data_IF_442223762131
#
_entry.id   IF_442223762131
#
_cell.length_a   1.000
_cell.length_b   1.000
_cell.length_c   1.000
_cell.angle_alpha   90.00
_cell.angle_beta   90.00
_cell.angle_gamma   90.00
#
_symmetry.space_group_name_H-M   'P 1'
#
loop_
_entity.id
_entity.type
_entity.pdbx_description
1 polymer ?
#
# COMPACT_ATOMS: atom_id res chain seq x y z
N UNK A 1 -20.47 24.54 -14.17
CA UNK A 1 -18.82 24.52 -14.44
C UNK A 1 -18.52 23.54 -14.95
N UNK A 2 -16.77 23.04 -15.31
CA UNK A 2 -16.61 21.66 -15.84
C UNK A 2 -16.75 20.86 -14.52
N UNK A 3 -17.44 19.79 -14.60
CA UNK A 3 -17.68 18.72 -13.79
C UNK A 3 -16.63 17.80 -13.52
N UNK A 4 -16.26 17.20 -12.67
CA UNK A 4 -15.03 16.01 -12.52
C UNK A 4 -16.20 14.76 -11.98
N UNK A 5 -16.20 14.03 -12.69
CA UNK A 5 -16.47 12.47 -12.39
C UNK A 5 -15.41 11.63 -11.76
N UNK A 6 -16.00 10.59 -11.43
CA UNK A 6 -14.75 9.86 -10.45
C UNK A 6 -13.97 9.11 -11.70
N UNK A 7 -14.12 8.92 -12.95
CA UNK A 7 -13.49 7.85 -14.00
C UNK A 7 -12.48 9.06 -14.48
N UNK A 8 -13.26 10.35 -14.49
CA UNK A 8 -11.75 11.29 -14.81
C UNK A 8 -10.94 11.64 -13.85
N UNK A 9 -11.42 11.97 -12.92
CA UNK A 9 -10.83 11.66 -11.47
C UNK A 9 -9.75 10.73 -11.32
N UNK A 10 -9.70 9.58 -11.50
CA UNK A 10 -9.08 8.53 -11.80
C UNK A 10 -7.90 8.39 -13.05
N UNK A 11 -8.36 8.75 -13.83
CA UNK A 11 -7.79 9.02 -15.09
C UNK A 11 -6.35 9.95 -14.65
N UNK A 12 -6.69 11.02 -14.49
CA UNK A 12 -5.75 12.24 -14.17
C UNK A 12 -4.80 11.83 -13.02
N UNK A 13 -4.92 11.00 -11.83
CA UNK A 13 -4.06 10.31 -10.80
C UNK A 13 -3.44 9.12 -11.61
N UNK A 14 -4.05 8.71 -13.19
CA UNK A 14 -2.95 7.73 -13.22
C UNK A 14 -2.38 8.51 -14.28
N UNK A 15 -2.28 9.39 -14.88
CA UNK A 15 -1.74 9.90 -15.86
C UNK A 15 -0.60 11.04 -14.95
N UNK A 16 -1.09 11.40 -13.68
CA UNK A 16 0.13 12.07 -12.94
C UNK A 16 1.47 10.96 -12.47
N UNK A 17 0.54 10.18 -12.38
CA UNK A 17 2.32 8.23 -11.90
C UNK A 17 2.42 8.08 -12.97
N UNK A 18 1.94 7.76 -14.61
CA UNK A 18 2.45 6.82 -15.34
C UNK A 18 3.51 8.19 -16.31
N UNK A 19 3.10 9.42 -15.81
CA UNK A 19 4.35 10.43 -16.19
C UNK A 19 5.40 10.86 -15.40
N UNK A 20 5.60 10.23 -14.10
CA UNK A 20 6.28 10.13 -12.94
C UNK A 20 6.48 11.77 -12.77
N UNK A 21 5.16 12.32 -12.52
CA UNK A 21 5.36 13.75 -12.11
C UNK A 21 5.52 13.58 -10.21
N UNK A 22 5.89 14.66 -10.01
CA UNK A 22 5.66 14.81 -8.38
C UNK A 22 5.37 16.09 -7.70
N UNK A 23 4.72 16.15 -6.64
CA UNK A 23 4.40 17.71 -6.59
C UNK A 23 5.65 18.74 -5.99
N UNK A 24 5.32 20.03 -6.64
CA UNK A 24 4.11 20.65 -7.30
C UNK A 24 3.64 20.33 -8.39
N UNK A 25 2.24 20.30 -8.36
CA UNK A 25 2.12 19.61 -10.03
C UNK A 25 0.83 20.65 -10.52
N UNK A 26 0.33 20.87 -11.84
CA UNK A 26 -0.68 21.19 -12.67
C UNK A 26 -1.04 19.74 -13.64
N UNK A 27 -1.87 19.06 -13.36
CA UNK A 27 -2.19 18.25 -13.92
C UNK A 27 -3.78 18.60 -14.37
N UNK A 28 -4.00 18.11 -15.94
CA UNK A 28 -5.00 18.52 -16.91
C UNK A 28 -4.39 18.38 -18.71
N UNK A 29 -5.29 18.90 -19.11
CA UNK A 29 -5.26 19.41 -20.90
C UNK A 29 -5.20 20.26 -20.96
N UNK A 30 -4.01 21.27 -21.12
CA UNK A 30 -3.68 22.62 -21.43
C UNK A 30 -4.33 23.00 -22.99
N UNK A 31 -4.95 22.08 -23.32
CA UNK A 31 -5.37 22.59 -24.63
C UNK A 31 -7.14 22.47 -24.17
N UNK A 32 -7.93 22.31 -23.10
CA UNK A 32 -8.93 22.19 -22.88
C UNK A 32 -8.94 23.09 -21.52
N UNK A 33 -9.16 24.39 -21.84
CA UNK A 33 -8.84 25.50 -21.22
C UNK A 33 -9.66 25.32 -19.34
N UNK A 34 -10.34 24.43 -18.83
CA UNK A 34 -11.53 23.93 -18.22
C UNK A 34 -11.07 23.09 -17.25
N UNK A 35 -10.00 21.93 -17.21
CA UNK A 35 -10.17 20.64 -16.15
C UNK A 35 -8.91 20.87 -15.64
N UNK A 36 -8.41 21.32 -15.64
CA UNK A 36 -6.92 21.80 -15.15
C UNK A 36 -6.85 21.37 -13.13
N UNK A 37 -6.15 21.05 -12.53
CA UNK A 37 -5.95 20.96 -11.05
C UNK A 37 -4.61 20.91 -10.75
N UNK A 38 -4.52 21.80 -10.23
CA UNK A 38 -3.04 22.55 -9.23
C UNK A 38 -2.73 22.23 -7.77
N UNK A 39 -1.96 21.61 -7.42
CA UNK A 39 -1.61 20.68 -6.55
C UNK A 39 -0.29 21.18 -6.06
N UNK A 40 0.08 21.69 -5.02
CA UNK A 40 1.02 21.92 -3.72
C UNK A 40 2.16 21.26 -3.41
N UNK A 41 3.45 21.32 -2.62
CA UNK A 41 4.05 20.71 -2.29
C UNK A 41 3.48 19.75 -0.75
N UNK A 42 1.92 20.18 -0.48
CA UNK A 42 1.70 19.44 0.82
C UNK A 42 0.65 18.26 0.19
N UNK A 43 0.57 18.30 -0.95
CA UNK A 43 -0.60 17.83 -1.97
C UNK A 43 -2.30 18.34 -1.68
N UNK A 44 -2.19 19.67 -1.23
CA UNK A 44 -3.00 20.10 -1.31
C UNK A 44 -3.81 20.45 -2.76
N UNK A 45 -4.76 20.31 -3.39
CA UNK A 45 -5.14 20.64 -4.54
C UNK A 45 -6.17 21.49 -4.64
N UNK A 46 -6.72 22.18 -6.00
CA UNK A 46 -7.11 23.41 -6.44
C UNK A 46 -7.69 23.24 -7.45
N UNK A 47 -9.46 23.33 -7.52
CA UNK A 47 -10.01 22.58 -8.93
C UNK A 47 -11.38 24.09 -9.08
N UNK A 48 -10.96 24.68 -10.28
CA UNK A 48 -12.03 25.82 -10.76
C UNK A 48 -12.85 25.05 -11.31
N UNK A 49 -14.13 24.28 -10.65
CA UNK A 49 -15.09 23.62 -11.22
C UNK A 49 -15.85 22.98 -10.42
N UNK A 50 -16.85 21.85 -10.15
CA UNK A 50 -17.54 21.16 -9.88
C UNK A 50 -17.27 19.79 -9.56
N UNK A 51 -17.49 19.50 -8.31
CA UNK A 51 -16.67 17.94 -8.04
C UNK A 51 -17.55 17.33 -6.37
N UNK A 52 -17.83 15.84 -6.42
CA UNK A 52 -18.65 15.76 -5.78
C UNK A 52 -17.50 15.15 -4.80
N UNK A 53 -17.93 15.22 -2.97
CA UNK A 53 -17.44 14.77 -2.27
C UNK A 53 -16.56 13.27 -2.78
N UNK A 54 -17.09 12.70 -3.04
CA UNK A 54 -16.57 11.17 -3.49
C UNK A 54 -14.89 11.54 -4.65
N UNK A 55 -15.10 11.95 -5.25
CA UNK A 55 -14.25 12.48 -6.41
C UNK A 55 -12.88 13.51 -5.43
N UNK A 56 -13.56 14.22 -4.54
CA UNK A 56 -12.56 14.75 -3.34
C UNK A 56 -11.73 14.24 -2.90
N UNK A 57 -12.35 12.94 -2.33
CA UNK A 57 -11.92 11.87 -1.39
C UNK A 57 -11.25 11.00 -1.98
N UNK A 58 -11.31 10.76 -3.36
CA UNK A 58 -10.26 10.09 -4.20
C UNK A 58 -9.17 10.89 -4.62
N UNK A 59 -9.24 12.45 -5.13
CA UNK A 59 -8.03 12.95 -5.16
C UNK A 59 -7.23 13.44 -3.69
N UNK A 60 -7.72 13.59 -2.67
CA UNK A 60 -7.07 13.73 -1.33
C UNK A 60 -6.29 12.55 -1.39
N UNK A 61 -6.82 11.30 -1.12
CA UNK A 61 -5.95 10.01 -1.46
C UNK A 61 -5.01 9.49 -1.76
N UNK A 62 -5.19 9.97 -2.94
CA UNK A 62 -4.23 9.28 -4.25
C UNK A 62 -3.48 10.13 -4.71
N UNK A 63 -3.14 11.23 -4.86
CA UNK A 63 -2.63 12.35 -5.32
C UNK A 63 -1.29 11.85 -4.53
N UNK A 64 -1.25 12.02 -3.66
CA UNK A 64 0.31 11.93 -2.90
C UNK A 64 0.94 10.66 -3.02
N UNK A 65 0.30 9.42 -2.96
CA UNK A 65 0.64 8.72 -4.10
C UNK A 65 1.28 8.70 -5.16
N UNK A 66 0.57 8.97 -6.33
CA UNK A 66 1.06 9.01 -7.75
C UNK A 66 1.85 10.36 -7.65
N UNK A 67 1.86 11.64 -6.86
CA UNK A 67 2.97 12.41 -6.99
C UNK A 67 3.77 11.92 -5.57
N UNK A 68 4.19 11.03 -5.33
CA UNK A 68 4.70 10.82 -4.08
C UNK A 68 6.46 11.22 -4.44
N UNK A 69 7.12 11.01 -5.09
CA UNK A 69 8.03 10.97 -5.76
C UNK A 69 9.10 9.73 -6.91
N UNK A 70 10.19 9.50 -6.31
CA UNK A 70 10.85 8.28 -7.30
C UNK A 70 10.74 7.08 -5.90
N UNK A 71 11.26 7.45 -4.82
CA UNK A 71 11.35 6.46 -3.45
C UNK A 71 9.97 6.81 -2.93
N UNK A 72 9.07 5.83 -3.39
CA UNK A 72 7.63 6.03 -2.74
C UNK A 72 7.29 4.74 -1.66
N UNK A 73 7.11 4.84 -0.47
CA UNK A 73 7.00 3.66 0.29
C UNK A 73 5.84 3.38 0.87
N UNK A 74 4.41 3.11 0.16
CA UNK A 74 3.14 3.21 1.28
C UNK A 74 2.88 1.52 2.02
N UNK A 75 2.13 1.68 2.74
CA UNK A 75 1.37 0.73 3.43
C UNK A 75 0.00 0.85 3.41
N UNK A 76 -0.96 -0.29 3.47
CA UNK A 76 -2.05 -0.25 3.56
C UNK A 76 -2.45 -1.05 4.82
N UNK A 77 -3.44 -1.28 5.61
CA UNK A 77 -3.97 -2.29 6.45
C UNK A 77 -5.70 -1.63 6.97
N UNK A 78 -6.29 -3.12 6.72
CA UNK A 78 -7.98 -2.89 7.14
C UNK A 78 -7.38 -3.87 8.67
N UNK A 79 -8.44 -3.13 9.75
CA UNK A 79 -8.46 -3.47 10.69
C UNK A 79 -10.20 -3.18 11.47
N UNK A 80 -10.41 -4.19 12.41
CA UNK A 80 -11.44 -4.20 13.37
C UNK A 80 -11.39 -2.35 14.20
N UNK A 81 -12.90 -2.46 15.06
CA UNK A 81 -12.30 -1.01 16.02
C UNK A 81 -11.78 -0.92 16.81
N UNK A 82 -11.29 -2.50 17.32
CA UNK A 82 -10.45 -2.60 18.16
C UNK A 82 -9.01 -3.41 18.15
N UNK A 83 -8.37 -2.85 16.51
CA UNK A 83 -7.22 -2.60 16.26
C UNK A 83 -6.83 -4.19 15.89
N UNK A 84 -8.13 -5.32 15.81
CA UNK A 84 -7.23 -6.60 14.97
C UNK A 84 -7.78 -6.85 13.69
N UNK A 85 -7.02 -7.53 13.25
CA UNK A 85 -6.97 -8.21 11.58
C UNK A 85 -7.31 -9.54 11.17
N UNK A 86 -7.31 -10.41 12.00
CA UNK A 86 -7.95 -11.32 11.55
C UNK A 86 -8.70 -12.29 13.61
N UNK A 87 -9.24 -12.96 13.61
CA UNK A 87 -9.14 -13.49 14.69
C UNK A 87 -7.67 -14.36 15.14
N UNK A 88 -7.94 -15.22 16.45
CA UNK A 88 -6.92 -15.89 16.86
C UNK A 88 -6.53 -17.10 15.60
N UNK A 89 -7.08 -18.13 15.52
CA UNK A 89 -7.30 -18.54 13.95
C UNK A 89 -6.79 -18.33 12.66
N UNK A 90 -7.25 -16.89 12.23
CA UNK A 90 -6.61 -16.77 11.33
C UNK A 90 -7.30 -16.56 10.33
N UNK A 91 -8.97 -16.26 10.73
CA UNK A 91 -10.12 -15.60 9.82
C UNK A 91 -9.94 -14.39 9.77
N UNK A 92 -9.29 -13.73 8.45
CA UNK A 92 -9.59 -12.36 7.97
C UNK A 92 -10.05 -11.69 6.88
N UNK A 93 -10.87 -12.96 6.24
CA UNK A 93 -11.89 -12.51 5.26
C UNK A 93 -12.77 -11.66 5.75
N UNK A 94 -13.19 -10.29 4.59
CA UNK A 94 -14.02 -9.80 4.73
C UNK A 94 -13.93 -8.59 6.34
N UNK A 95 -12.63 -8.53 6.80
CA UNK A 95 -12.77 -7.33 7.75
C UNK A 95 -13.03 -6.23 7.33
N UNK A 96 -12.48 -5.90 5.75
CA UNK A 96 -13.84 -4.14 5.37
C UNK A 96 -14.36 -4.33 4.54
N UNK A 97 -14.91 -3.67 4.05
CA UNK A 97 -16.42 -3.32 2.99
C UNK A 97 -15.31 -3.53 2.01
N UNK A 98 -16.29 -3.48 0.71
CA UNK A 98 -16.08 -3.32 -0.80
C UNK A 98 -15.27 -1.78 -1.36
N UNK A 99 -15.79 -0.74 -0.97
CA UNK A 99 -14.67 0.48 -0.55
C UNK A 99 -13.48 0.54 -0.67
N UNK A 100 -13.16 -0.23 0.63
CA UNK A 100 -11.95 -0.73 1.03
C UNK A 100 -10.94 -1.56 -0.17
N UNK A 101 -11.92 -2.21 -0.88
CA UNK A 101 -11.33 -3.31 -1.58
C UNK A 101 -11.01 -2.35 -2.56
N UNK A 102 -11.79 -1.37 -3.45
CA UNK A 102 -11.61 -0.68 -4.28
C UNK A 102 -10.25 0.57 -4.53
N UNK A 103 -10.58 0.90 -3.09
CA UNK A 103 -9.23 1.31 -2.74
C UNK A 103 -7.67 1.07 -2.74
N UNK A 104 -7.54 -0.09 -2.28
CA UNK A 104 -6.57 -1.46 -2.39
C UNK A 104 -6.29 -1.81 -3.53
N UNK A 105 -7.22 -1.73 -4.89
CA UNK A 105 -7.10 -2.28 -6.65
C UNK A 105 -6.47 -0.74 -6.72
N UNK A 106 -6.52 0.64 -6.23
CA UNK A 106 -6.46 1.97 -7.23
C UNK A 106 -5.09 1.67 -6.46
N UNK A 107 -4.49 1.73 -4.98
CA UNK A 107 -3.40 1.40 -4.67
C UNK A 107 -2.32 0.73 -6.05
N UNK A 108 -2.13 -0.65 -5.41
CA UNK A 108 -2.05 -1.58 -6.53
C UNK A 108 -1.43 -1.10 -8.22
N UNK A 109 -2.66 -0.45 -8.93
CA UNK A 109 -2.50 -0.10 -9.95
C UNK A 109 -1.71 1.50 -9.83
N UNK A 110 -1.06 2.07 -8.47
CA UNK A 110 -0.70 3.35 -8.66
C UNK A 110 0.48 2.83 -8.42
N UNK A 111 1.45 1.78 -7.85
CA UNK A 111 2.66 1.13 -7.27
C UNK A 111 3.47 0.46 -8.55
N UNK A 112 4.90 0.07 -8.55
CA UNK A 112 5.30 -0.62 -9.29
C UNK A 112 5.39 -2.18 -8.70
N UNK A 113 5.65 -2.42 -7.69
CA UNK A 113 5.70 -3.10 -6.60
C UNK A 113 4.96 -3.22 -5.53
N UNK A 114 4.56 -4.92 -5.31
CA UNK A 114 3.75 -4.80 -3.72
C UNK A 114 4.38 -6.34 -3.36
N UNK A 115 4.61 -5.88 -2.07
CA UNK A 115 5.33 -6.35 -0.86
C UNK A 115 3.96 -7.10 -0.36
N UNK A 116 4.17 -8.37 -0.06
CA UNK A 116 3.25 -9.38 0.91
C UNK A 116 4.04 -10.55 2.02
N UNK A 117 4.14 -10.78 3.39
CA UNK A 117 4.77 -11.38 4.06
C UNK A 117 4.26 -13.18 4.04
N UNK A 118 4.94 -14.12 3.67
CA UNK A 118 4.51 -15.59 3.53
C UNK A 118 3.64 -16.03 4.66
N UNK A 119 3.12 -15.51 5.98
CA UNK A 119 2.17 -15.82 6.40
C UNK A 119 1.20 -15.54 6.19
N UNK A 120 0.79 -13.97 5.27
CA UNK A 120 -0.30 -14.02 4.67
C UNK A 120 -0.88 -14.62 3.65
N UNK A 121 0.54 -15.03 2.74
CA UNK A 121 -0.08 -16.05 1.67
C UNK A 121 -0.45 -17.34 1.65
N UNK A 122 0.11 -17.65 3.10
CA UNK A 122 0.21 -18.98 3.48
C UNK A 122 -1.62 -19.08 4.36
N UNK A 123 -2.05 -17.95 4.44
CA UNK A 123 -3.57 -17.80 5.25
C UNK A 123 -4.41 -17.58 4.09
N UNK A 124 -4.40 -16.67 3.49
CA UNK A 124 -5.76 -15.83 2.61
C UNK A 124 -5.11 -16.39 0.73
N UNK A 125 -3.89 -16.69 0.74
CA UNK A 125 -3.77 -16.93 -0.88
C UNK A 125 -4.20 -16.15 -1.92
N UNK A 126 -3.76 -15.09 -1.38
CA UNK A 126 -4.13 -13.68 -2.63
C UNK A 126 -3.59 -13.77 -3.57
N UNK A 127 -4.17 -13.20 -4.60
CA UNK A 127 -3.31 -13.13 -6.12
C UNK A 127 -2.60 -11.74 -6.30
N UNK A 128 -2.76 -10.81 -5.38
CA UNK A 128 -2.02 -9.58 -5.82
C UNK A 128 -2.24 -8.92 -7.13
N UNK A 129 -3.11 -9.04 -7.38
CA UNK A 129 -3.38 -7.97 -8.52
C UNK A 129 -4.26 -6.98 -8.72
N UNK A 130 -4.20 -6.42 -10.00
CA UNK A 130 -5.65 -5.14 -10.02
C UNK A 130 -6.69 -5.60 -10.62
N UNK A 131 -7.94 -5.36 -10.45
CA UNK A 131 -9.35 -6.14 -10.94
C UNK A 131 -10.29 -5.47 -10.88
N UNK A 132 -10.32 -4.30 -9.43
CA UNK A 132 -11.50 -3.61 -9.06
C UNK A 132 -11.48 -2.00 -10.10
N UNK A 133 -10.37 -1.85 -11.01
CA UNK A 133 -10.09 -0.60 -11.31
C UNK A 133 -9.41 -0.63 -12.67
N UNK A 134 -9.70 0.17 -13.63
CA UNK A 134 -8.13 0.09 -14.91
C UNK A 134 -7.13 0.16 -13.91
N UNK A 135 -6.12 -0.76 -14.64
CA UNK A 135 -4.67 -0.21 -14.31
C UNK A 135 -3.77 -1.44 -14.26
N UNK A 136 -2.33 -0.93 -14.61
CA UNK A 136 -1.02 -2.32 -14.48
C UNK A 136 -1.46 -3.02 -13.04
N UNK A 137 -0.47 -4.23 -13.73
CA UNK A 137 -0.56 -5.10 -11.98
C UNK A 137 1.08 -5.03 -11.70
N UNK A 138 1.40 -4.57 -9.69
CA UNK A 138 2.78 -4.24 -9.86
C UNK A 138 3.29 -5.99 -9.93
N UNK A 139 4.52 -5.80 -10.33
CA UNK A 139 5.55 -6.40 -9.21
C UNK A 139 4.77 -7.28 -8.35
N UNK A 140 5.26 -8.51 -7.86
CA UNK A 140 4.44 -9.38 -6.63
C UNK A 140 5.40 -9.55 -6.15
N UNK A 141 6.04 -9.25 -4.69
CA UNK A 141 6.91 -9.18 -3.97
C UNK A 141 6.77 -10.03 -2.66
N UNK A 142 7.18 -11.30 -2.39
CA UNK A 142 7.38 -12.16 -1.67
C UNK A 142 8.07 -12.52 -0.55
N UNK A 143 7.97 -11.90 0.31
CA UNK A 143 8.78 -12.21 1.61
C UNK A 143 8.64 -13.69 2.41
N UNK A 144 9.22 -14.93 1.70
CA UNK A 144 9.20 -15.88 2.75
C UNK A 144 11.09 -16.01 3.18
N UNK A 145 11.75 -15.66 4.32
CA UNK A 145 13.30 -15.89 4.50
C UNK A 145 13.70 -17.72 4.57
N UNK A 146 12.24 -18.65 5.02
CA UNK A 146 12.43 -19.95 5.25
C UNK A 146 12.12 -20.61 3.94
N UNK A 147 11.18 -19.64 2.16
CA UNK A 147 10.73 -20.63 1.74
C UNK A 147 9.95 -21.33 1.76
N UNK A 148 8.94 -21.18 2.90
CA UNK A 148 8.01 -22.10 3.50
C UNK A 148 6.86 -22.43 2.86
N UNK A 149 6.38 -21.19 1.91
CA UNK A 149 5.00 -21.55 1.01
C UNK A 149 4.64 -22.73 0.18
N UNK A 150 4.06 -23.19 0.08
CA UNK A 150 3.22 -24.36 -0.99
C UNK A 150 3.57 -24.10 -2.72
N UNK A 151 4.43 -24.67 -3.18
CA UNK A 151 4.55 -24.26 -4.10
C UNK A 151 2.78 -23.78 -5.60
N UNK A 152 1.50 -24.51 -5.22
CA UNK A 152 0.53 -24.05 -5.08
C UNK A 152 0.06 -22.90 -5.47
N UNK A 153 0.46 -22.15 -4.62
CA UNK A 153 -0.33 -20.50 -4.00
C UNK A 153 -0.65 -19.72 -5.48
N UNK A 154 -1.16 -18.90 -5.33
CA UNK A 154 -1.86 -18.57 -6.84
C UNK A 154 -1.11 -17.77 -7.63
N UNK A 155 -0.42 -16.84 -6.32
CA UNK A 155 0.51 -15.91 -7.38
C UNK A 155 1.99 -16.68 -7.65
N UNK A 156 2.07 -17.62 -7.14
CA UNK A 156 3.18 -18.77 -8.05
C UNK A 156 2.46 -19.14 -9.60
N UNK A 157 1.33 -19.05 -9.79
CA UNK A 157 1.19 -20.09 -10.83
C UNK A 157 -0.39 -19.56 -12.14
N UNK A 158 -0.49 -17.99 -11.46
CA UNK A 158 -1.76 -17.68 -12.57
C UNK A 158 -1.42 -16.55 -13.39
N UNK A 159 0.23 -16.39 -13.73
CA UNK A 159 0.57 -15.94 -14.59
C UNK A 159 0.46 -14.68 -14.94
N UNK A 160 -0.64 -14.36 -13.99
CA UNK A 160 -1.41 -12.78 -14.34
C UNK A 160 -0.11 -11.67 -13.50
N UNK A 161 1.20 -11.84 -13.31
CA UNK A 161 1.80 -10.58 -12.96
C UNK A 161 3.17 -11.53 -12.40
N UNK A 162 4.40 -10.69 -13.05
CA UNK A 162 5.62 -11.21 -12.47
C UNK A 162 6.01 -11.30 -10.64
N UNK A 163 6.60 -12.13 -10.24
CA UNK A 163 6.70 -12.69 -8.77
C UNK A 163 8.11 -12.35 -8.59
N UNK A 164 8.32 -12.00 -7.65
CA UNK A 164 9.74 -12.19 -6.75
C UNK A 164 9.25 -12.85 -5.68
N UNK A 165 10.05 -14.29 -5.43
CA UNK A 165 10.23 -14.86 -4.39
C UNK A 165 11.46 -14.08 -3.36
N UNK A 166 11.33 -13.53 -2.66
CA UNK A 166 12.25 -13.15 -2.06
C UNK A 166 12.98 -14.09 -0.39
N UNK A 167 14.00 -14.95 -0.60
CA UNK A 167 14.21 -16.55 0.34
C UNK A 167 15.76 -15.95 1.03
N UNK A 168 15.45 -16.50 2.42
CA UNK A 168 16.90 -16.13 2.79
C UNK A 168 18.44 -17.47 2.27
N UNK A 169 19.67 -17.22 2.58
CA UNK A 169 20.48 -18.16 2.16
C UNK A 169 20.51 -19.31 1.92
N UNK A 170 20.02 -19.71 3.01
CA UNK A 170 19.37 -21.75 2.98
C UNK A 170 18.48 -22.31 2.60
N UNK A 171 17.08 -20.93 2.15
CA UNK A 171 15.97 -21.62 1.70
C UNK A 171 16.42 -22.62 0.59
N UNK A 172 15.41 -23.47 0.79
CA UNK A 172 14.89 -24.78 -0.51
C UNK A 172 14.56 -23.46 -1.70
N UNK A 173 14.95 -24.13 -2.98
CA UNK A 173 14.80 -23.64 -4.23
C UNK A 173 12.80 -23.07 -4.35
N UNK A 174 12.63 -22.06 -4.50
CA UNK A 174 11.44 -21.70 -5.54
C UNK A 174 10.82 -22.26 -6.05
N UNK A 175 9.36 -21.75 -6.37
CA UNK A 175 8.38 -22.88 -6.89
C UNK A 175 9.09 -22.25 -8.33
N UNK A 176 8.94 -23.58 -9.93
CA UNK A 176 9.07 -23.31 -10.99
C UNK A 176 8.35 -22.16 -11.82
N UNK A 177 9.12 -21.38 -12.44
CA UNK A 177 8.86 -19.84 -13.01
C UNK A 177 8.41 -18.51 -12.34
N UNK A 178 9.36 -18.73 -10.98
CA UNK A 178 9.00 -18.05 -10.07
C UNK A 178 10.46 -17.24 -9.98
N UNK A 179 10.86 -15.87 -10.29
CA UNK A 179 11.98 -15.47 -9.91
C UNK A 179 12.38 -15.82 -8.57
N UNK A 180 13.42 -16.27 -7.95
CA UNK A 180 13.81 -16.09 -7.04
C UNK A 180 14.78 -15.21 -6.78
N UNK A 181 14.88 -14.89 -5.90
CA UNK A 181 16.02 -13.58 -5.13
C UNK A 181 16.31 -13.85 -3.47
N UNK A 182 17.58 -14.40 -3.79
CA UNK A 182 18.24 -14.26 -2.46
C UNK A 182 18.81 -13.30 -1.58
N UNK A 183 18.15 -13.11 -0.79
CA UNK A 183 18.33 -11.88 0.67
C UNK A 183 19.33 -12.28 1.39
N UNK A 184 20.08 -11.45 2.33
CA UNK A 184 20.25 -11.72 3.45
C UNK A 184 19.32 -11.12 4.57
N UNK A 185 19.37 -12.50 5.87
CA UNK A 185 18.21 -12.21 6.95
C UNK A 185 18.92 -12.70 8.11
N UNK A 186 18.92 -12.00 9.87
CA UNK A 186 19.39 -11.87 10.49
C UNK A 186 17.77 -12.58 11.40
N UNK A 187 18.10 -13.40 12.30
CA UNK A 187 16.68 -14.38 12.75
C UNK A 187 15.77 -13.99 12.08
N UNK A 188 15.79 -14.90 10.82
CA UNK A 188 14.82 -15.02 9.99
C UNK A 188 13.75 -13.51 9.49
N UNK A 189 14.28 -12.67 10.14
CA UNK A 189 13.91 -10.96 9.49
C UNK A 189 14.79 -10.63 8.68
N UNK A 190 14.30 -10.42 7.31
CA UNK A 190 14.93 -9.66 6.62
C UNK A 190 14.96 -8.12 6.66
N UNK A 191 16.03 -7.39 6.76
CA UNK A 191 16.39 -5.62 6.56
C UNK A 191 15.06 -5.20 5.71
N UNK A 192 14.02 -4.78 5.83
CA UNK A 192 13.62 -3.47 5.03
C UNK A 192 14.00 -2.95 3.97
N UNK A 193 14.82 -2.38 4.53
CA UNK A 193 15.60 -1.74 4.07
C UNK A 193 16.38 -2.34 2.63
N UNK A 194 17.53 -3.24 3.00
CA UNK A 194 17.30 -4.12 1.88
C UNK A 194 16.84 -4.55 0.87
N UNK A 195 15.18 -4.88 1.51
CA UNK A 195 14.25 -4.93 0.54
C UNK A 195 14.07 -4.04 -0.86
N UNK A 196 13.77 -2.69 -0.11
CA UNK A 196 13.66 -2.13 -0.97
C UNK A 196 15.03 -1.62 -1.91
N UNK A 197 16.05 -1.75 -1.51
CA UNK A 197 17.72 -1.37 -2.19
C UNK A 197 17.36 -2.18 -3.56
N UNK A 198 16.89 -3.67 -2.84
CA UNK A 198 16.76 -5.05 -4.17
C UNK A 198 16.08 -4.17 -5.09
N UNK A 199 14.91 -3.62 -4.82
CA UNK A 199 13.65 -3.24 -5.67
C UNK A 199 13.91 -1.58 -6.44
N UNK A 200 14.52 -1.39 -5.89
CA UNK A 200 15.28 0.29 -6.12
C UNK A 200 16.14 -0.25 -7.79
N UNK A 201 17.09 -1.16 -7.79
CA UNK A 201 17.83 -1.70 -8.27
C UNK A 201 17.06 -1.94 -9.95
N UNK A 202 15.68 -2.33 -9.61
CA UNK A 202 15.03 -3.21 -10.53
C UNK A 202 14.37 -1.62 -11.45
N UNK A 203 14.34 -0.79 -11.24
CA UNK A 203 13.37 0.40 -11.16
C UNK A 203 11.86 0.44 -10.53
N UNK A 204 12.28 -0.52 -9.55
CA UNK A 204 11.05 -0.46 -8.79
C UNK A 204 10.80 0.09 -7.67
N UNK A 205 10.60 1.35 -7.87
CA UNK A 205 10.53 2.58 -6.38
C UNK A 205 9.50 3.02 -6.18
N UNK A 206 8.34 2.49 -6.45
CA UNK A 206 6.59 2.86 -6.13
C UNK A 206 6.41 1.43 -5.39
N UNK A 207 6.75 1.20 -3.68
CA UNK A 207 6.14 0.04 -3.28
C UNK A 207 5.34 0.09 -2.13
N UNK A 208 4.37 -0.55 -2.93
CA UNK A 208 3.10 -0.73 -1.67
C UNK A 208 3.31 -2.22 -0.78
N UNK A 209 3.25 -1.67 0.46
CA UNK A 209 3.36 -3.09 1.71
C UNK A 209 2.24 -3.43 2.04
N UNK A 210 1.59 -4.41 1.47
CA UNK A 210 0.29 -5.25 1.82
C UNK A 210 0.52 -5.95 2.26
N UNK A 211 -0.82 -7.21 3.51
CA UNK A 211 -0.93 -8.33 4.11
C UNK A 211 0.08 -8.55 5.44
N UNK A 212 -0.69 -8.39 6.60
CA UNK A 212 -0.25 -9.30 7.39
C UNK A 212 0.76 -8.24 8.53
N UNK A 213 0.15 -7.83 9.74
CA UNK A 213 0.70 -7.07 10.63
C UNK A 213 2.07 -7.10 11.39
N UNK A 214 2.67 -7.86 11.55
CA UNK A 214 4.22 -8.28 10.82
C UNK A 214 4.75 -7.50 9.94
N UNK A 215 4.65 -7.69 8.97
CA UNK A 215 5.27 -7.11 7.29
C UNK A 215 5.39 -5.55 8.15
N UNK A 216 4.31 -5.03 7.81
CA UNK A 216 3.87 -3.45 8.05
C UNK A 216 4.59 -3.01 9.24
N UNK A 217 4.44 -3.62 10.51
CA UNK A 217 4.81 -3.64 11.54
C UNK A 217 7.01 -2.93 11.31
N UNK A 218 7.44 -4.07 10.94
CA UNK A 218 9.14 -4.20 10.26
C UNK A 218 9.53 -2.94 9.43
N UNK A 219 8.20 -2.70 8.58
CA UNK A 219 8.94 -1.25 7.68
C UNK A 219 8.30 -0.04 8.65
N UNK A 220 7.42 -0.14 9.30
CA UNK A 220 7.10 1.00 9.91
C UNK A 220 8.24 1.23 11.47
N UNK A 221 8.39 0.21 11.94
CA UNK A 221 9.62 0.30 13.16
C UNK A 221 10.80 0.68 12.14
N UNK A 222 11.41 0.60 10.94
CA UNK A 222 12.79 0.46 10.44
C UNK A 222 12.26 2.12 9.62
N UNK A 223 11.10 2.70 10.07
CA UNK A 223 11.28 4.23 9.56
C UNK A 223 11.55 4.13 7.94
N UNK A 224 10.82 3.64 7.17
CA UNK A 224 10.26 3.57 5.93
C UNK A 224 9.33 3.32 5.64
N UNK A 225 8.36 3.78 6.40
CA UNK A 225 6.87 3.88 5.63
C UNK A 225 6.92 5.54 5.04
N UNK A 226 6.59 6.29 3.64
CA UNK A 226 5.97 7.66 3.55
C UNK A 226 5.00 7.88 4.04
N UNK A 227 3.82 6.32 3.86
CA UNK A 227 2.49 6.49 4.20
C UNK A 227 1.80 5.51 4.91
N UNK A 228 0.90 5.15 5.90
CA UNK A 228 0.27 4.48 6.18
C UNK A 228 -1.20 4.64 6.26
N UNK A 229 -1.64 4.04 5.16
CA UNK A 229 -2.92 4.19 4.87
C UNK A 229 -3.97 2.74 6.22
N UNK A 230 -4.58 3.35 7.05
CA UNK A 230 -5.86 2.41 8.06
C UNK A 230 -7.00 2.30 7.75
N UNK A 231 -7.47 1.36 7.59
CA UNK A 231 -9.23 1.48 6.98
C UNK A 231 -9.68 0.68 8.33
N UNK A 232 -10.66 0.93 9.01
CA UNK A 232 -11.10 0.61 10.08
C UNK A 232 -12.46 0.71 10.30
N UNK A 233 -12.77 -0.64 10.22
CA UNK A 233 -14.41 -1.49 10.29
C UNK A 233 -15.23 -1.41 11.46
N UNK A 234 -16.32 -1.31 12.07
CA UNK A 234 -17.38 -1.05 12.68
C UNK A 234 -17.92 -2.44 13.30
N UNK A 235 -16.13 -3.01 13.33
CA UNK A 235 -16.67 -4.56 14.12
C UNK A 235 -15.91 -4.14 15.01
N UNK A 236 -16.15 -5.84 16.10
CA UNK A 236 -15.06 -5.96 17.36
C UNK A 236 -14.95 -7.66 17.25
N UNK A 237 -13.42 -7.82 17.00
CA UNK A 237 -13.04 -9.14 16.99
C UNK A 237 -12.67 -9.83 18.29
N UNK A 238 -12.23 -8.81 18.98
CA UNK A 238 -11.82 -9.30 20.66
C UNK A 238 -10.51 -9.98 20.69
N UNK A 239 -10.05 -10.78 21.29
CA UNK A 239 -8.66 -11.48 21.20
C UNK A 239 -8.18 -11.75 19.91
N UNK A 240 -8.21 -11.01 18.76
CA UNK A 240 -7.40 -11.35 17.18
C UNK A 240 -6.08 -11.02 17.44
N UNK A 241 -5.59 -11.13 16.01
CA UNK A 241 -4.12 -10.75 15.92
C UNK A 241 -4.24 -9.47 15.91
N UNK A 242 -3.21 -8.98 16.67
CA UNK A 242 -3.29 -7.16 16.21
C UNK A 242 -2.64 -7.00 14.78
N UNK A 243 -3.34 -5.57 14.73
CA UNK A 243 -3.05 -4.96 12.83
C UNK A 243 -1.65 -4.26 13.03
N UNK A 244 -1.20 -3.60 13.87
CA UNK A 244 0.77 -3.53 14.48
C UNK A 244 0.98 -4.24 15.81
N UNK A 245 2.68 -4.58 15.77
CA UNK A 245 3.00 -5.49 16.76
C UNK A 245 4.22 -4.31 17.06
N UNK A 246 4.52 -3.24 17.24
CA UNK A 246 5.88 -1.88 17.27
C UNK A 246 7.10 -2.39 18.91
N UNK A 247 8.37 -1.94 18.31
CA UNK A 247 8.87 -1.99 19.36
C UNK A 247 8.14 -1.51 20.66
N UNK A 248 8.30 -1.71 21.53
CA UNK A 248 8.11 -1.06 23.06
C UNK A 248 8.35 0.27 23.32
N UNK A 249 7.63 1.02 23.82
CA UNK A 249 8.09 2.42 24.10
C UNK A 249 7.94 2.33 25.85
N UNK A 250 9.10 3.65 26.32
CA UNK A 250 8.68 3.35 27.84
C UNK A 250 7.78 4.33 28.10
N UNK A 251 7.37 5.86 27.08
CA UNK A 251 6.84 6.84 27.79
C UNK A 251 6.23 7.42 26.52
N UNK A 252 4.65 7.99 26.45
CA UNK A 252 3.90 8.30 25.66
C UNK A 252 4.31 9.12 24.84
N UNK A 253 5.83 10.37 25.01
CA UNK A 253 5.87 11.26 23.74
C UNK A 253 7.29 10.69 23.32
N UNK A 254 7.03 9.21 22.92
CA UNK A 254 7.80 8.66 22.29
C UNK A 254 6.87 7.65 20.83
N UNK A 255 5.84 8.23 21.63
CA UNK A 255 4.50 7.60 20.17
C UNK A 255 5.10 8.06 19.41
N UNK A 256 4.60 7.39 17.82
CA UNK A 256 4.64 8.30 16.57
C UNK A 256 3.12 9.07 16.86
N UNK A 257 3.48 10.06 16.38
CA UNK A 257 1.96 11.24 16.26
C UNK A 257 2.02 11.69 14.90
N UNK A 258 2.03 11.29 13.42
CA UNK A 258 2.15 11.90 12.31
C UNK A 258 0.61 12.63 11.79
N UNK A 259 0.86 13.71 11.25
CA UNK A 259 0.10 14.26 10.42
C UNK A 259 -1.32 12.97 9.69
N UNK A 260 -2.62 13.36 10.40
CA UNK A 260 -3.47 12.75 9.87
C UNK A 260 -4.69 12.68 9.03
N UNK A 261 -4.95 13.09 8.17
CA UNK A 261 -6.35 13.12 7.34
C UNK A 261 -7.39 11.67 7.57
N UNK A 262 -8.71 12.03 7.69
CA UNK A 262 -9.03 11.01 7.59
C UNK A 262 -10.80 10.88 7.10
N UNK A 263 -11.30 10.26 5.98
CA UNK A 263 -12.77 10.11 5.89
C UNK A 263 -13.70 9.01 5.76
N UNK A 264 -14.94 9.00 5.61
CA UNK A 264 -15.59 7.74 5.43
C UNK A 264 -15.19 6.88 4.12
N UNK A 265 -14.87 5.57 4.18
CA UNK A 265 -15.03 4.77 3.14
C UNK A 265 -16.00 3.80 3.38
N UNK A 266 -17.00 4.07 2.80
CA UNK A 266 -18.33 3.37 2.46
C UNK A 266 -18.92 2.98 4.17
N UNK A 267 -19.20 1.83 4.67
CA UNK A 267 -19.27 1.89 6.01
C UNK A 267 -18.10 1.74 7.09
N UNK A 268 -16.77 2.03 6.30
CA UNK A 268 -15.61 1.89 7.40
C UNK A 268 -15.21 3.12 7.12
N UNK A 269 -14.03 3.39 7.98
CA UNK A 269 -13.40 4.79 8.45
C UNK A 269 -11.93 4.67 8.04
N UNK A 270 -11.58 5.69 6.91
CA UNK A 270 -10.49 5.58 6.63
C UNK A 270 -9.62 6.53 6.91
N UNK A 271 -7.87 6.38 7.64
CA UNK A 271 -6.83 7.33 7.72
C UNK A 271 -5.73 7.02 7.17
N UNK A 272 -5.41 8.45 6.54
CA UNK A 272 -4.40 8.62 6.26
C UNK A 272 -2.87 9.47 6.50
N UNK A 273 -2.19 8.65 6.98
CA UNK A 273 -1.04 9.03 8.33
C UNK A 273 0.01 9.31 7.12
N UNK A 274 0.66 10.17 7.14
CA UNK A 274 2.11 11.58 6.74
C UNK A 274 3.07 10.55 7.24
N UNK A 275 4.11 9.65 6.80
CA UNK A 275 5.16 9.63 8.10
C UNK A 275 6.33 10.03 7.93
N UNK A 276 6.41 11.00 6.76
CA UNK A 276 7.54 11.50 6.03
C UNK A 276 8.38 12.47 7.43
N UNK A 277 7.57 13.82 7.46
CA UNK A 277 7.34 14.66 8.81
C UNK A 277 7.56 13.94 10.29
N UNK A 278 7.66 12.54 10.24
CA UNK A 278 7.49 12.07 11.25
C UNK A 278 9.03 11.50 11.87
N UNK A 279 9.52 11.16 10.53
CA UNK A 279 11.34 10.65 11.02
C UNK A 279 11.85 11.54 11.09
N UNK A 280 11.94 12.62 10.79
CA UNK A 280 12.78 13.47 11.24
C UNK A 280 13.10 14.39 12.97
N UNK A 281 14.32 13.68 13.05
CA UNK A 281 14.74 14.25 14.96
C UNK A 281 14.37 15.27 15.44
#
# INVERSE_FOLDING_TARGET
>A
MPVMDDDYAWQLIQDARNSRRVAPATLGDMNVQRTSIVIDESYGWQFDGELSVSVAALLDTLLPVALGGPDFVIAQLGQSLDGRIATESGHSHYVTGEASRVHLHRLRALVDAVIVGAGTVAADDPQLTVRHVPGANPVRVVIDPRARLAADRKLFNDASASTLHVVGPHAPASPPGVERVVLGCDDEAMDPAAILGLLAERGLTRVLVEGGGVTISRFLDAGLLDRLHVVVAPMLIGSGRPALSLAPIEKLHSALRPSCKSQVMGDDMFFDLDLRASYQP
#
